data_IF_417576841253
#
_entry.id   IF_417576841253
#
_cell.length_a   1.000
_cell.length_b   1.000
_cell.length_c   1.000
_cell.angle_alpha   90.00
_cell.angle_beta   90.00
_cell.angle_gamma   90.00
#
_symmetry.space_group_name_H-M   'P 1'
#
loop_
_entity.id
_entity.type
_entity.pdbx_description
1 polymer ?
#
# COMPACT_ATOMS: atom_id res chain seq x y z
N UNK A 1 8.84 11.61 -11.52
CA UNK A 1 7.70 13.09 -11.17
C UNK A 1 9.09 13.52 -9.90
N UNK A 2 8.91 12.84 -8.89
CA UNK A 2 9.58 13.22 -7.54
C UNK A 2 10.67 13.61 -7.63
N UNK A 3 11.95 13.23 -8.34
CA UNK A 3 13.00 13.42 -9.06
C UNK A 3 13.11 14.78 -9.90
N UNK A 4 12.79 15.11 -10.31
CA UNK A 4 12.04 16.27 -11.39
C UNK A 4 12.25 17.75 -10.14
N UNK A 5 11.17 17.63 -9.18
CA UNK A 5 10.39 18.07 -7.96
C UNK A 5 11.59 18.56 -6.79
N UNK A 6 13.12 17.48 -7.33
CA UNK A 6 13.74 18.16 -6.24
C UNK A 6 13.90 16.94 -5.11
N UNK A 7 13.34 15.43 -5.15
CA UNK A 7 13.72 14.61 -4.51
C UNK A 7 14.71 13.54 -4.87
N UNK A 8 15.82 13.71 -3.73
CA UNK A 8 17.35 12.70 -4.08
C UNK A 8 16.78 10.98 -4.28
N UNK A 9 15.61 10.77 -3.74
CA UNK A 9 15.27 9.27 -3.85
C UNK A 9 13.74 9.21 -3.74
N UNK A 10 13.29 7.72 -3.57
CA UNK A 10 12.04 7.78 -3.87
C UNK A 10 11.64 6.47 -2.71
N UNK A 11 10.80 6.32 -1.92
CA UNK A 11 10.28 5.69 -0.91
C UNK A 11 9.44 4.81 -1.35
N UNK A 12 9.00 3.18 -1.61
CA UNK A 12 7.63 2.60 -2.12
C UNK A 12 8.12 0.93 -1.00
N UNK A 13 6.62 1.28 -0.37
CA UNK A 13 6.14 0.12 0.01
C UNK A 13 5.11 -1.11 -0.56
N UNK A 14 4.43 -0.74 -0.88
CA UNK A 14 3.55 -1.53 -1.37
C UNK A 14 4.24 -2.70 -2.64
N UNK A 15 4.86 -1.74 -3.36
CA UNK A 15 5.91 -2.36 -4.73
C UNK A 15 6.43 -3.58 -4.15
N UNK A 16 7.50 -3.01 -3.30
CA UNK A 16 8.06 -4.37 -2.42
C UNK A 16 7.65 -5.33 -1.76
N UNK A 17 6.17 -5.20 -0.87
CA UNK A 17 5.22 -6.30 -0.81
C UNK A 17 5.35 -7.32 -1.52
N UNK A 18 5.09 -7.51 -3.28
CA UNK A 18 5.06 -8.18 -4.41
C UNK A 18 6.76 -8.70 -4.49
N UNK A 19 8.11 -8.31 -3.76
CA UNK A 19 8.97 -9.10 -3.97
C UNK A 19 8.86 -10.22 -3.72
N UNK A 20 10.14 -11.70 -4.75
CA UNK A 20 9.67 -12.28 -4.62
C UNK A 20 10.20 -12.93 -2.84
N UNK A 21 11.76 -11.86 -2.77
CA UNK A 21 12.32 -12.14 -1.35
C UNK A 21 11.24 -11.43 -0.30
N UNK A 22 10.34 -11.07 -0.27
CA UNK A 22 8.95 -10.35 0.60
C UNK A 22 8.26 -11.92 1.44
N UNK A 23 8.62 -11.78 2.57
CA UNK A 23 7.99 -12.86 3.57
C UNK A 23 6.92 -12.93 3.65
N UNK A 24 5.96 -11.61 3.23
CA UNK A 24 4.65 -11.31 3.36
C UNK A 24 3.64 -12.93 2.59
N UNK A 25 2.47 -13.48 3.29
CA UNK A 25 1.92 -14.46 2.98
C UNK A 25 1.43 -14.43 1.31
N UNK A 26 1.46 -15.72 0.88
CA UNK A 26 0.95 -15.29 -0.49
C UNK A 26 -0.20 -14.48 -0.82
N UNK A 27 -1.30 -14.98 0.04
CA UNK A 27 -2.46 -14.34 0.00
C UNK A 27 -2.58 -13.10 -0.21
N UNK A 28 -2.23 -12.63 0.83
CA UNK A 28 -1.65 -11.31 1.14
C UNK A 28 -1.28 -10.48 -0.35
N UNK A 29 0.14 -11.09 -0.97
CA UNK A 29 0.45 -10.66 -2.54
C UNK A 29 -0.63 -10.36 -3.33
N UNK A 30 -1.48 -11.75 -3.53
CA UNK A 30 -2.66 -12.14 -4.47
C UNK A 30 -3.47 -11.16 -4.36
N UNK A 31 -3.78 -10.84 -3.07
CA UNK A 31 -5.09 -10.07 -2.83
C UNK A 31 -4.45 -8.63 -3.25
N UNK A 32 -3.59 -7.83 -2.68
CA UNK A 32 -2.57 -6.88 -3.67
C UNK A 32 -2.71 -6.68 -5.17
N UNK A 33 -2.06 -7.67 -5.65
CA UNK A 33 -2.62 -8.00 -6.85
C UNK A 33 -3.82 -7.42 -7.56
N UNK A 34 -4.89 -8.11 -7.04
CA UNK A 34 -6.30 -8.52 -7.66
C UNK A 34 -7.12 -6.99 -7.16
N UNK A 35 -6.57 -6.03 -6.42
CA UNK A 35 -7.00 -5.17 -6.05
C UNK A 35 -6.83 -3.70 -6.90
N UNK A 36 -8.02 -3.09 -7.13
CA UNK A 36 -7.61 -1.39 -8.16
C UNK A 36 -7.49 -0.69 -7.17
N UNK A 37 -7.23 1.00 -7.39
CA UNK A 37 -7.14 1.95 -7.14
C UNK A 37 -8.18 2.24 -6.03
N UNK A 38 -9.23 2.12 -6.21
CA UNK A 38 -10.36 2.08 -5.26
C UNK A 38 -10.54 1.51 -4.36
N UNK A 39 -10.12 0.49 -4.13
CA UNK A 39 -10.36 -0.74 -3.30
C UNK A 39 -9.49 -0.74 -2.01
N UNK A 40 -8.79 0.40 -1.32
CA UNK A 40 -8.47 0.89 -0.55
C UNK A 40 -9.38 1.80 0.29
N UNK A 41 -9.08 1.52 1.35
CA UNK A 41 -9.64 2.72 2.58
C UNK A 41 -8.61 3.33 3.78
N UNK A 42 -9.11 4.23 4.41
CA UNK A 42 -7.66 4.38 5.63
C UNK A 42 -8.84 4.44 6.76
N UNK A 43 -8.08 4.01 7.56
CA UNK A 43 -8.60 3.90 8.92
C UNK A 43 -8.09 3.88 10.21
N UNK A 44 -8.46 4.59 10.94
CA UNK A 44 -8.01 5.22 12.43
C UNK A 44 -7.98 7.03 12.35
N UNK A 45 -8.39 7.58 11.68
CA UNK A 45 -8.04 8.72 11.35
C UNK A 45 -8.98 9.44 12.49
N UNK A 46 -10.37 8.84 13.30
CA UNK A 46 -11.30 9.33 14.36
C UNK A 46 -10.08 8.86 15.59
N UNK A 47 -9.53 8.20 15.23
CA UNK A 47 -8.74 7.21 16.90
C UNK A 47 -7.19 8.02 17.40
N UNK A 48 -7.20 9.15 16.33
CA UNK A 48 -5.65 9.94 17.04
C UNK A 48 -4.69 9.56 17.19
N UNK A 49 -4.72 8.16 15.83
CA UNK A 49 -2.96 7.44 16.06
C UNK A 49 -2.55 7.87 14.56
N UNK A 50 -3.02 8.49 14.15
CA UNK A 50 -2.80 9.06 12.37
C UNK A 50 -3.66 7.72 11.58
N UNK A 51 -4.08 7.94 10.45
CA UNK A 51 -4.76 6.67 9.45
C UNK A 51 -3.76 5.57 8.80
N UNK A 52 -4.41 4.70 8.95
CA UNK A 52 -3.80 3.64 7.67
C UNK A 52 -4.39 3.06 6.43
N UNK A 53 -3.75 3.40 5.87
CA UNK A 53 -4.49 2.80 4.35
C UNK A 53 -4.57 1.04 4.47
N UNK A 54 -5.65 0.32 4.29
CA UNK A 54 -5.87 -1.28 3.99
C UNK A 54 -6.46 -1.01 2.87
N UNK A 55 -6.18 -2.63 2.29
CA UNK A 55 -7.41 -2.95 1.52
C UNK A 55 -8.62 -2.95 2.12
N UNK A 56 -9.94 -2.55 1.35
CA UNK A 56 -11.23 -3.03 1.52
C UNK A 56 -11.42 -4.64 2.23
N UNK A 57 -11.78 -5.01 3.31
CA UNK A 57 -12.09 -6.44 3.84
C UNK A 57 -13.14 -6.36 5.31
N UNK A 58 -13.43 -7.03 5.73
CA UNK A 58 -14.56 -7.45 6.69
C UNK A 58 -13.50 -6.39 8.07
N UNK A 59 -11.85 -6.37 8.26
CA UNK A 59 -11.48 -5.78 9.02
C UNK A 59 -11.57 -4.38 9.16
N UNK A 60 -11.22 -3.72 7.74
CA UNK A 60 -11.58 -2.71 7.47
C UNK A 60 -12.97 -2.00 7.73
N UNK A 61 -13.83 -3.06 7.17
CA UNK A 61 -15.63 -2.67 7.57
C UNK A 61 -15.85 -2.41 9.47
N UNK A 62 -15.40 -3.12 9.57
CA UNK A 62 -15.87 -3.29 11.11
C UNK A 62 -15.43 -1.83 12.02
N UNK A 63 -13.92 -2.04 11.52
CA UNK A 63 -13.07 -1.12 12.54
C UNK A 63 -14.02 0.78 11.87
N UNK A 64 -13.97 0.93 10.64
CA UNK A 64 -14.72 2.09 10.24
C UNK A 64 -16.01 2.08 10.99
N UNK A 65 -16.78 1.02 11.36
CA UNK A 65 -17.78 1.18 12.00
C UNK A 65 -18.04 1.66 12.96
N UNK A 66 -16.80 0.79 13.66
CA UNK A 66 -16.43 1.49 15.57
C UNK A 66 -15.93 2.74 15.67
N UNK A 67 -15.91 3.33 14.33
CA UNK A 67 -15.00 4.58 14.52
C UNK A 67 -16.40 5.87 14.44
N UNK A 68 -17.29 5.57 14.22
CA UNK A 68 -18.75 5.72 13.76
C UNK A 68 -19.51 5.90 14.71
N UNK A 69 -20.19 4.80 15.69
CA UNK A 69 -20.85 4.32 16.08
C UNK A 69 -21.46 5.43 17.22
N UNK A 70 -20.22 5.76 17.59
CA UNK A 70 -20.43 6.55 18.75
C UNK A 70 -20.27 6.12 20.41
N UNK A 71 -20.19 4.66 20.42
CA UNK A 71 -20.35 4.20 21.57
C UNK A 71 -18.84 3.16 21.80
N UNK A 72 -17.96 2.71 20.56
CA UNK A 72 -16.84 2.31 20.65
C UNK A 72 -15.42 2.94 21.46
N UNK A 73 -14.99 3.03 22.45
CA UNK A 73 -14.29 3.86 22.92
C UNK A 73 -12.97 3.64 22.04
N UNK A 74 -11.63 4.77 22.15
CA UNK A 74 -10.38 4.41 21.89
C UNK A 74 -9.27 3.58 21.94
N UNK A 75 -9.56 2.92 23.37
CA UNK A 75 -9.03 2.02 23.53
C UNK A 75 -9.49 0.81 23.13
N UNK A 76 -10.85 0.11 22.53
CA UNK A 76 -11.34 -1.08 22.34
C UNK A 76 -11.18 -0.77 20.76
N UNK A 77 -10.92 0.32 19.98
CA UNK A 77 -10.62 0.16 18.88
C UNK A 77 -9.21 -0.24 18.43
N UNK A 78 -8.29 0.69 19.49
CA UNK A 78 -6.91 0.09 19.49
C UNK A 78 -6.74 -1.44 19.81
N UNK A 79 -7.55 -2.11 20.44
CA UNK A 79 -7.18 -3.21 20.86
C UNK A 79 -7.91 -3.99 19.37
N UNK A 80 -9.17 -3.36 18.80
CA UNK A 80 -9.12 -4.07 17.44
C UNK A 80 -7.90 -4.20 16.46
N UNK A 81 -7.20 -2.88 16.06
CA UNK A 81 -6.09 -2.95 15.52
C UNK A 81 -5.57 -3.90 15.59
N UNK A 82 -4.76 -4.28 16.75
CA UNK A 82 -3.75 -4.91 17.79
C UNK A 82 -3.52 -6.53 16.59
N UNK A 83 -2.16 -6.55 15.93
CA UNK A 83 -1.98 -8.00 15.89
C UNK A 83 -2.58 -8.02 13.76
N UNK A 84 -3.45 -7.34 13.79
CA UNK A 84 -4.38 -7.30 12.48
C UNK A 84 -3.36 -7.33 11.08
N UNK A 85 -1.87 -6.60 11.60
CA UNK A 85 -1.43 -6.36 9.95
C UNK A 85 -0.27 -7.63 9.94
N UNK A 86 0.52 -8.32 11.31
CA UNK A 86 0.34 -10.02 11.02
C UNK A 86 -0.37 -10.96 11.24
N UNK A 87 -1.83 -10.66 11.32
CA UNK A 87 -2.45 -12.11 10.56
C UNK A 87 -2.81 -11.98 9.19
N UNK A 88 -2.56 -10.75 8.62
CA UNK A 88 -2.82 -10.32 6.60
C UNK A 88 -1.35 -11.02 6.01
N UNK A 89 -0.30 -10.02 7.15
CA UNK A 89 0.99 -10.37 6.77
C UNK A 89 1.65 -11.77 6.92
N UNK A 90 1.51 -12.83 7.83
CA UNK A 90 2.33 -13.49 8.06
C UNK A 90 1.35 -14.68 7.90
N UNK A 91 -0.17 -14.76 9.09
CA UNK A 91 -1.02 -15.90 8.80
C UNK A 91 -2.00 -16.10 7.86
N UNK A 92 -1.95 -14.88 6.62
CA UNK A 92 -2.55 -14.96 5.60
C UNK A 92 -3.72 -14.79 5.47
N UNK A 93 -4.29 -14.50 6.31
CA UNK A 93 -6.04 -14.09 6.52
C UNK A 93 -5.89 -12.38 6.16
N UNK A 94 -6.45 -12.22 4.96
CA UNK A 94 -6.57 -11.29 4.11
C UNK A 94 -7.76 -10.57 4.23
N UNK A 95 -9.02 -11.26 4.94
CA UNK A 95 -10.46 -11.44 5.21
C UNK A 95 -10.47 -10.37 6.59
N UNK A 96 -9.33 -10.82 7.98
CA UNK A 96 -9.93 -10.08 9.15
C UNK A 96 -8.43 -9.22 9.57
N UNK A 97 -7.44 -9.68 8.43
CA UNK A 97 -6.19 -9.10 8.69
C UNK A 97 -6.32 -8.21 8.54
N UNK A 98 -5.28 -6.55 8.63
CA UNK A 98 -5.19 -5.19 7.91
C UNK A 98 -4.27 -5.61 6.84
N UNK A 99 -4.59 -5.37 5.36
CA UNK A 99 -3.72 -5.60 4.32
C UNK A 99 -3.04 -4.57 4.15
N UNK A 100 -2.36 -3.81 4.49
CA UNK A 100 -1.73 -2.18 4.66
C UNK A 100 -1.04 -2.22 3.34
N UNK A 101 -1.83 -0.84 2.55
CA UNK A 101 -0.93 -0.52 1.19
C UNK A 101 -1.17 0.93 1.02
N UNK A 102 -0.34 1.26 -0.08
CA UNK A 102 -0.31 2.69 -1.24
C UNK A 102 -1.50 2.68 -2.00
N UNK A 103 -1.42 4.03 -2.48
CA UNK A 103 -3.23 3.71 -3.23
C UNK A 103 -2.94 3.60 -4.34
N UNK A 104 -1.61 3.47 -5.12
CA UNK A 104 -1.26 3.38 -6.40
C UNK A 104 -2.00 1.62 -6.76
N UNK A 105 -2.54 0.93 -6.67
CA UNK A 105 -2.60 -0.50 -6.56
C UNK A 105 -2.74 -1.02 -8.17
N UNK A 106 -3.36 -0.29 -8.88
CA UNK A 106 -3.27 -0.83 -10.44
C UNK A 106 -2.00 -0.64 -10.67
N UNK A 107 -0.74 -0.52 -10.51
CA UNK A 107 0.52 -0.48 -10.56
C UNK A 107 1.19 -1.99 -10.42
N UNK A 108 0.56 -2.59 -9.42
CA UNK A 108 1.01 -3.88 -8.24
C UNK A 108 0.20 -4.92 -9.20
N UNK A 109 0.97 -5.40 -10.48
CA UNK A 109 0.21 -6.13 -11.28
C UNK A 109 1.47 -7.77 -10.97
N UNK A 110 1.96 -7.64 -10.53
CA UNK A 110 3.31 -8.88 -10.77
C UNK A 110 3.96 -8.89 -9.70
N UNK A 111 4.25 -10.31 -8.88
CA UNK A 111 5.37 -11.29 -8.13
C UNK A 111 6.87 -10.87 -8.49
N UNK A 112 7.62 -10.13 -8.61
CA UNK A 112 9.16 -9.84 -9.47
C UNK A 112 10.51 -9.90 -8.37
N UNK A 113 11.06 -10.84 -8.45
CA UNK A 113 12.58 -10.02 -7.58
C UNK A 113 12.67 -8.86 -7.54
N UNK A 114 13.14 -8.72 -6.56
CA UNK A 114 13.45 -7.26 -6.22
C UNK A 114 14.53 -6.24 -6.82
N UNK A 115 15.34 -7.18 -6.77
CA UNK A 115 16.27 -6.34 -8.04
C UNK A 115 15.40 -5.74 -9.57
N UNK A 116 14.79 -6.87 -10.19
CA UNK A 116 14.10 -6.23 -11.37
C UNK A 116 13.25 -5.39 -11.01
N UNK A 117 12.29 -5.20 -9.78
CA UNK A 117 11.47 -4.20 -9.30
C UNK A 117 12.69 -3.01 -9.53
N UNK A 118 13.61 -2.45 -9.24
CA UNK A 118 14.30 -1.51 -8.85
C UNK A 118 15.41 -1.00 -10.12
N UNK A 119 15.61 -1.93 -10.84
CA UNK A 119 15.91 -1.65 -12.63
C UNK A 119 14.66 -1.45 -13.05
N UNK A 120 13.82 -1.98 -13.35
CA UNK A 120 12.35 -1.21 -13.81
C UNK A 120 12.12 0.13 -13.73
N UNK A 121 11.61 0.52 -12.19
CA UNK A 121 11.79 1.52 -11.69
C UNK A 121 12.31 3.09 -12.09
N UNK A 122 14.17 2.25 -12.10
CA UNK A 122 15.16 3.34 -12.56
C UNK A 122 15.01 3.57 -14.36
N UNK A 123 15.06 2.64 -14.78
CA UNK A 123 14.68 2.71 -16.27
C UNK A 123 13.61 3.82 -16.70
N UNK A 124 12.41 3.48 -15.97
CA UNK A 124 11.54 4.26 -16.48
C UNK A 124 11.63 5.20 -16.09
N UNK A 125 12.22 5.80 -14.53
CA UNK A 125 12.77 6.97 -14.62
C UNK A 125 13.07 8.10 -15.51
N UNK A 126 14.15 7.36 -16.04
CA UNK A 126 15.00 7.56 -16.76
C UNK A 126 14.63 7.94 -18.13
N UNK A 127 13.64 6.94 -18.50
CA UNK A 127 12.53 7.07 -20.09
C UNK A 127 11.71 8.29 -20.03
N UNK A 128 11.24 8.56 -18.83
CA UNK A 128 10.61 9.16 -18.60
C UNK A 128 10.98 11.30 -18.57
N UNK A 129 12.49 11.16 -17.70
CA UNK A 129 13.25 12.14 -17.79
C UNK A 129 13.96 12.85 -19.00
N UNK A 130 14.38 11.50 -20.57
CA UNK A 130 14.55 11.96 -21.84
C UNK A 130 12.98 11.93 -22.08
N UNK A 131 12.24 11.56 -22.32
CA UNK A 131 10.63 12.36 -22.54
C UNK A 131 10.53 13.83 -22.32
N UNK A 132 10.38 13.86 -21.30
CA UNK A 132 10.67 15.41 -20.87
C UNK A 132 11.50 16.50 -21.31
N UNK A 133 13.05 16.03 -20.82
CA UNK A 133 13.64 17.12 -22.06
C UNK A 133 13.62 17.27 -23.53
N UNK A 134 13.83 16.43 -24.12
CA UNK A 134 12.99 16.19 -25.56
C UNK A 134 11.95 17.65 -25.91
N UNK A 135 10.79 17.46 -24.74
CA UNK A 135 9.68 18.43 -24.81
C UNK A 135 10.33 20.07 -24.89
N UNK A 136 10.79 20.17 -24.40
CA UNK A 136 11.50 21.47 -23.90
C UNK A 136 12.55 21.85 -25.13
N UNK A 137 13.41 20.95 -25.64
CA UNK A 137 14.01 21.55 -26.98
C UNK A 137 13.30 21.83 -28.04
N UNK A 138 11.91 21.25 -27.83
CA UNK A 138 11.20 21.63 -29.31
C UNK A 138 10.51 23.37 -29.12
N UNK A 139 10.99 23.30 -27.91
CA UNK A 139 10.24 24.86 -27.57
C UNK A 139 11.86 26.08 -27.92
#
# INVERSE_FOLDING_TARGET
AALLMGAEGVQMGSRFLLAEECQAHQNMKEAIIKATDTDSVVTGLLSGHGGVRSLKNEFTTRYLAAETDGVTTPEERTKMSQGTNKRAAIDGDVVNGAVQVGQALNRLVAIEPAHTIVQTVMNEAIMSIRKAQRLIEIV
#
